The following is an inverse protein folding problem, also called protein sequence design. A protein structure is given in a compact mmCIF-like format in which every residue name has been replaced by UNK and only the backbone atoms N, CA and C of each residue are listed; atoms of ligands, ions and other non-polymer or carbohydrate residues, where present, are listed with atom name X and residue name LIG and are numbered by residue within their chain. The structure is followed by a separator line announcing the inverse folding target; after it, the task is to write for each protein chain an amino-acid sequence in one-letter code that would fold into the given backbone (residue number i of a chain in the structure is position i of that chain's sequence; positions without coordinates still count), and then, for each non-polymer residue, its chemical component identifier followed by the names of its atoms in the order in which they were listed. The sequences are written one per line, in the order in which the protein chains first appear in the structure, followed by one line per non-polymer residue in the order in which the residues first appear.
data_IF_644834352133
#
_entry.id   IF_644834352133
#
_cell.length_a   1.000
_cell.length_b   1.000
_cell.length_c   1.000
_cell.angle_alpha   90.00
_cell.angle_beta   90.00
_cell.angle_gamma   90.00
#
_symmetry.space_group_name_H-M   'P 1'
#
loop_
_entity.id
_entity.type
_entity.pdbx_description
1 polymer ?
#
# COMPACT_ATOMS: atom_id res chain seq x y z
N UNK A 1 8.11 31.17 -38.92
CA UNK A 1 8.48 31.06 -37.70
C UNK A 1 7.15 30.34 -36.73
N UNK A 2 6.38 29.09 -37.48
CA UNK A 2 5.24 29.19 -36.55
C UNK A 2 4.75 27.55 -36.34
N UNK A 3 5.54 26.31 -37.12
CA UNK A 3 6.11 25.14 -36.35
C UNK A 3 6.80 24.86 -35.51
N UNK A 4 7.83 25.13 -35.34
CA UNK A 4 8.90 25.21 -34.55
C UNK A 4 8.48 24.86 -32.70
N UNK A 5 7.95 26.27 -32.75
CA UNK A 5 6.83 26.70 -31.76
C UNK A 5 5.98 26.06 -31.12
N UNK A 6 5.08 25.27 -31.98
CA UNK A 6 4.27 24.10 -32.02
C UNK A 6 4.65 23.44 -30.99
N UNK A 7 5.65 22.48 -31.55
CA UNK A 7 6.33 21.44 -31.39
C UNK A 7 7.35 21.36 -29.96
N UNK A 8 7.60 22.45 -29.69
CA UNK A 8 8.19 22.80 -28.36
C UNK A 8 6.91 22.58 -27.32
N UNK A 9 5.70 23.47 -27.87
CA UNK A 9 4.82 23.52 -26.61
C UNK A 9 3.90 22.09 -26.39
N UNK A 10 4.05 21.56 -27.26
CA UNK A 10 3.50 19.59 -27.59
C UNK A 10 4.36 18.83 -26.38
N UNK A 11 5.38 19.11 -26.22
CA UNK A 11 6.64 18.39 -26.21
C UNK A 11 6.21 19.01 -23.85
N UNK A 12 5.91 20.34 -23.88
CA UNK A 12 6.10 20.63 -22.39
C UNK A 12 4.70 20.90 -21.71
N UNK A 13 3.93 20.07 -22.95
CA UNK A 13 2.27 19.46 -22.47
C UNK A 13 1.67 18.36 -21.74
N UNK A 14 3.34 17.36 -22.88
CA UNK A 14 3.36 16.29 -22.14
C UNK A 14 4.36 15.89 -20.99
N UNK A 15 3.83 16.41 -19.91
CA UNK A 15 4.33 16.36 -18.81
C UNK A 15 3.44 14.91 -18.08
N UNK A 16 3.87 13.79 -18.52
CA UNK A 16 3.07 12.15 -17.75
C UNK A 16 2.93 12.78 -16.40
N UNK A 17 2.24 13.54 -16.14
CA UNK A 17 1.73 13.31 -14.18
C UNK A 17 1.71 11.47 -14.69
N UNK A 18 2.84 11.09 -14.38
CA UNK A 18 3.03 9.26 -13.88
C UNK A 18 2.37 9.83 -12.57
N UNK A 19 1.48 9.70 -12.18
CA UNK A 19 0.70 9.09 -10.72
C UNK A 19 1.35 7.67 -10.78
N UNK A 20 2.34 7.49 -10.63
CA UNK A 20 2.75 6.26 -10.05
C UNK A 20 1.57 6.36 -8.43
N UNK A 21 1.15 5.21 -8.79
CA UNK A 21 -0.17 4.65 -7.71
C UNK A 21 0.16 4.24 -6.83
N UNK A 22 1.04 5.33 -5.76
CA UNK A 22 1.48 5.18 -4.63
C UNK A 22 -0.44 5.14 -4.03
N UNK A 23 -0.55 3.87 -3.94
CA UNK A 23 -2.28 3.52 -3.32
C UNK A 23 -1.48 2.27 -2.13
N UNK A 24 -1.02 2.73 -1.37
CA UNK A 24 -1.34 1.71 -0.06
C UNK A 24 -2.99 1.90 0.75
N UNK A 25 -2.32 2.02 1.83
CA UNK A 25 -3.69 1.94 2.68
C UNK A 25 -3.42 3.08 3.57
N UNK A 26 -4.37 3.98 3.35
CA UNK A 26 -3.85 5.52 3.66
C UNK A 26 -5.27 5.86 4.68
N UNK A 27 -5.44 6.27 5.70
CA UNK A 27 -6.14 6.93 6.40
C UNK A 27 -6.39 8.25 6.66
N UNK A 28 -7.23 8.79 5.93
CA UNK A 28 -7.24 10.41 5.78
C UNK A 28 -8.44 10.74 6.83
N UNK A 29 -8.56 11.58 7.44
CA UNK A 29 -9.51 12.21 8.07
C UNK A 29 -10.20 12.88 7.36
N UNK A 30 -11.65 13.70 7.79
CA UNK A 30 -12.07 14.25 7.09
C UNK A 30 -12.08 15.83 6.66
N UNK A 31 -10.92 16.10 7.61
CA UNK A 31 -9.98 17.61 7.47
C UNK A 31 -9.16 17.58 6.14
N UNK A 32 -8.57 16.46 6.10
CA UNK A 32 -7.62 15.81 4.88
C UNK A 32 -6.36 15.64 5.15
N UNK A 33 -6.53 15.02 7.06
CA UNK A 33 -5.30 15.15 7.94
C UNK A 33 -4.98 13.54 7.64
N UNK A 34 -3.62 13.28 7.37
CA UNK A 34 -3.02 11.92 7.40
C UNK A 34 -3.31 11.53 8.52
N UNK A 35 -3.69 10.38 9.07
CA UNK A 35 -3.21 9.58 10.07
C UNK A 35 -1.97 8.55 9.46
N UNK A 36 -2.04 7.67 8.93
CA UNK A 36 -1.01 7.06 8.32
C UNK A 36 -0.85 7.02 6.98
N UNK A 37 0.18 6.42 6.57
CA UNK A 37 0.06 6.18 5.22
C UNK A 37 1.24 4.95 4.77
N UNK A 38 0.69 3.95 4.13
CA UNK A 38 1.02 2.77 4.46
C UNK A 38 1.86 1.97 3.10
N UNK A 39 2.47 1.04 3.05
CA UNK A 39 3.03 0.41 2.07
C UNK A 39 1.91 -0.45 1.13
N UNK A 40 1.36 -0.17 -0.29
CA UNK A 40 1.08 -1.45 -0.52
C UNK A 40 2.13 -3.05 -0.32
N UNK A 41 1.86 -3.99 0.25
CA UNK A 41 2.25 -5.25 0.18
C UNK A 41 1.22 -6.53 0.95
N UNK A 42 1.93 -7.74 1.17
CA UNK A 42 1.00 -9.12 1.61
C UNK A 42 1.72 -9.33 2.89
N UNK A 43 2.88 -8.62 3.21
CA UNK A 43 3.36 -8.88 4.79
C UNK A 43 2.51 -7.86 5.72
N UNK A 44 2.08 -8.42 6.35
CA UNK A 44 1.18 -6.76 7.53
C UNK A 44 2.04 -7.20 8.42
N UNK A 45 2.16 -5.17 8.69
CA UNK A 45 3.20 -4.94 9.86
C UNK A 45 2.63 -4.06 10.89
N UNK A 46 1.13 -3.49 10.71
CA UNK A 46 0.38 -2.33 11.48
C UNK A 46 0.59 -1.74 11.01
N UNK A 47 -0.40 -0.28 11.01
CA UNK A 47 0.20 1.32 10.51
C UNK A 47 1.09 2.09 11.47
N UNK A 48 1.89 2.40 10.85
CA UNK A 48 2.82 3.09 11.33
C UNK A 48 2.42 5.29 11.57
N UNK A 49 1.98 5.37 13.07
CA UNK A 49 0.85 6.56 13.27
C UNK A 49 2.01 7.05 13.68
N UNK A 50 1.85 8.91 12.73
CA UNK A 50 2.52 9.81 13.34
C UNK A 50 1.86 10.68 14.50
N UNK A 51 2.29 10.13 16.02
CA UNK A 51 1.49 10.86 16.68
C UNK A 51 1.81 12.11 17.39
N UNK A 52 2.29 12.86 16.90
CA UNK A 52 3.23 14.25 16.80
C UNK A 52 2.16 15.11 16.52
N UNK A 53 1.51 15.21 15.39
CA UNK A 53 0.60 16.03 15.34
C UNK A 53 -1.30 15.93 15.65
N UNK A 54 -1.17 14.96 16.48
CA UNK A 54 -2.64 14.50 17.28
C UNK A 54 -2.94 15.76 17.66
N UNK A 55 -2.55 16.19 18.80
CA UNK A 55 -2.93 17.76 19.80
C UNK A 55 -3.69 18.26 19.02
N UNK A 56 -2.68 19.41 17.92
CA UNK A 56 -3.23 19.93 16.87
C UNK A 56 -4.61 19.10 15.72
N UNK A 57 -4.27 18.37 15.30
CA UNK A 57 -5.53 17.80 15.02
C UNK A 57 -6.75 17.68 14.82
N UNK A 58 -7.13 17.31 16.36
CA UNK A 58 -7.92 16.76 17.59
C UNK A 58 -8.63 18.40 17.75
N UNK A 59 -7.84 19.52 17.82
CA UNK A 59 -8.48 20.65 18.09
C UNK A 59 -8.98 21.68 16.68
N UNK A 60 -8.43 21.00 15.80
CA UNK A 60 -9.02 21.23 14.39
C UNK A 60 -10.05 20.81 14.18
N UNK A 61 -10.33 19.29 14.65
CA UNK A 61 -11.75 18.75 14.33
C UNK A 61 -12.59 19.12 15.44
N UNK A 62 -12.57 19.37 16.47
CA UNK A 62 -13.44 20.26 17.34
C UNK A 62 -13.75 21.53 16.72
N UNK A 63 -12.95 22.37 16.18
CA UNK A 63 -13.35 23.51 15.94
C UNK A 63 -13.99 23.30 14.09
N UNK A 64 -13.89 22.16 13.65
CA UNK A 64 -14.49 22.02 12.55
C UNK A 64 -15.77 21.22 12.64
N UNK A 65 -15.99 21.15 13.84
CA UNK A 65 -18.19 19.84 14.35
C UNK A 65 -18.45 20.99 14.97
N UNK A 66 -17.94 22.03 15.40
CA UNK A 66 -18.45 23.29 16.05
C UNK A 66 -19.14 24.37 15.10
N UNK A 67 -18.31 24.46 13.99
CA UNK A 67 -19.06 25.22 12.93
C UNK A 67 -19.58 24.64 12.09
N UNK A 68 -19.68 23.43 11.98
CA UNK A 68 -20.49 22.98 10.63
C UNK A 68 -21.81 21.67 11.69
N UNK A 69 -21.50 21.28 13.17
CA UNK A 69 -22.11 20.15 13.23
C UNK A 69 -22.21 19.14 12.63
N UNK A 70 -20.71 18.77 12.10
CA UNK A 70 -20.85 17.24 11.34
C UNK A 70 -20.54 16.25 12.29
N UNK A 71 -21.11 15.35 12.28
CA UNK A 71 -20.89 14.06 13.12
C UNK A 71 -19.63 13.55 12.70
N UNK A 72 -19.13 13.64 11.55
CA UNK A 72 -18.11 12.58 10.94
C UNK A 72 -16.86 13.48 11.47
N UNK A 73 -16.37 14.52 12.24
CA UNK A 73 -15.26 15.28 12.43
C UNK A 73 -15.41 14.26 13.79
N UNK A 74 -16.34 14.31 14.69
CA UNK A 74 -16.30 13.68 15.72
C UNK A 74 -15.74 11.96 15.97
N UNK A 75 -16.48 11.71 15.07
CA UNK A 75 -15.92 10.41 14.87
C UNK A 75 -14.63 9.99 14.26
N UNK A 76 -14.06 11.36 13.79
CA UNK A 76 -12.23 10.86 13.27
C UNK A 76 -11.77 11.27 14.35
N UNK A 77 -12.40 12.30 15.41
CA UNK A 77 -11.20 12.75 16.87
C UNK A 77 -11.78 11.07 17.41
N UNK A 78 -12.33 10.68 17.78
CA UNK A 78 -12.75 9.36 18.22
C UNK A 78 -11.65 8.22 17.73
N UNK A 79 -11.89 8.32 16.41
CA UNK A 79 -10.55 7.71 16.11
C UNK A 79 -8.91 8.09 16.39
N UNK A 80 -8.53 9.06 16.36
CA UNK A 80 -7.50 9.55 16.95
C UNK A 80 -7.23 9.33 18.47
N UNK A 81 -8.39 9.06 18.77
CA UNK A 81 -8.34 8.96 20.80
C UNK A 81 -8.05 7.49 21.00
N UNK A 82 -8.58 6.80 19.52
CA UNK A 82 -8.35 5.31 19.74
C UNK A 82 -6.58 4.49 19.90
N UNK A 83 -5.88 5.46 18.58
CA UNK A 83 -4.77 5.25 18.35
C UNK A 83 -3.96 6.15 19.34
N UNK A 84 -4.21 6.61 20.01
CA UNK A 84 -3.54 7.40 21.03
C UNK A 84 -4.17 6.19 22.45
N UNK A 85 -4.44 5.52 22.52
CA UNK A 85 -4.96 4.57 23.38
C UNK A 85 -5.44 5.42 24.66
N UNK A 86 -6.38 6.05 24.00
CA UNK A 86 -7.27 6.86 25.50
C UNK A 86 -9.10 6.09 25.37
N UNK A 87 -8.84 4.97 25.31
CA UNK A 87 -9.94 4.16 25.63
C UNK A 87 -11.50 4.58 26.07
N UNK A 88 -10.90 5.25 26.73
CA UNK A 88 -12.32 5.51 27.87
C UNK A 88 -12.75 7.25 27.11
N UNK A 89 -11.89 7.88 27.28
CA UNK A 89 -12.42 9.59 26.37
C UNK A 89 -12.81 8.78 25.14
N UNK A 90 -12.40 7.83 24.19
CA UNK A 90 -13.05 7.33 22.88
C UNK A 90 -14.42 6.70 22.92
N UNK A 91 -14.66 6.51 24.13
CA UNK A 91 -15.65 5.12 24.64
C UNK A 91 -16.84 6.25 24.36
N UNK A 92 -16.78 7.60 25.22
CA UNK A 92 -17.99 8.33 25.88
C UNK A 92 -18.13 9.08 24.48
N UNK A 93 -16.67 9.07 23.95
CA UNK A 93 -17.35 9.94 22.44
C UNK A 93 -18.45 9.69 21.51
N UNK A 94 -17.46 8.18 21.14
CA UNK A 94 -18.40 7.34 20.47
C UNK A 94 -19.76 7.07 21.02
N UNK A 95 -20.30 7.04 22.20
CA UNK A 95 -21.59 6.73 23.00
C UNK A 95 -23.13 7.59 22.68
N UNK A 96 -21.49 8.93 22.55
CA UNK A 96 -22.35 10.10 22.52
C UNK A 96 -23.19 10.56 21.09
N UNK A 97 -22.00 10.26 20.14
CA UNK A 97 -21.97 10.29 18.66
C UNK A 97 -23.11 9.42 18.30
N UNK A 98 -23.43 7.99 18.87
CA UNK A 98 -24.43 6.71 18.62
C UNK A 98 -26.06 7.54 19.48
N UNK A 99 -25.80 8.58 20.25
CA UNK A 99 -27.30 9.12 20.73
C UNK A 99 -27.70 10.44 19.79
N UNK A 100 -26.51 11.04 19.05
CA UNK A 100 -27.38 12.05 18.27
C UNK A 100 -27.25 11.43 17.02
N UNK A 101 -26.97 10.10 16.63
CA UNK A 101 -26.66 10.09 15.19
C UNK A 101 -26.58 8.59 14.98
N UNK A 102 -28.20 7.75 15.38
CA UNK A 102 -27.71 6.52 15.27
C UNK A 102 -27.62 5.60 14.22
N UNK A 103 -27.13 4.73 14.41
CA UNK A 103 -27.21 3.52 13.35
C UNK A 103 -26.13 3.74 12.13
N UNK A 104 -24.92 4.32 12.67
CA UNK A 104 -23.80 4.42 11.75
C UNK A 104 -22.83 3.43 11.30
N UNK A 105 -22.63 2.58 10.36
CA UNK A 105 -21.61 1.61 10.32
C UNK A 105 -20.26 2.53 11.11
N UNK A 106 -19.73 3.88 10.88
CA UNK A 106 -18.62 4.10 11.39
C UNK A 106 -18.67 4.18 13.28
N UNK A 107 -19.86 4.43 13.92
CA UNK A 107 -19.75 4.52 14.65
C UNK A 107 -19.68 2.99 15.18
N UNK A 108 -20.54 1.66 14.73
CA UNK A 108 -20.97 0.65 15.38
C UNK A 108 -19.32 -0.23 14.94
N UNK A 109 -18.31 -0.09 14.13
CA UNK A 109 -17.47 -0.47 13.81
C UNK A 109 -16.14 0.09 14.90
N UNK A 110 -16.51 1.26 15.13
CA UNK A 110 -15.51 1.80 16.30
C UNK A 110 -15.30 1.53 17.53
N UNK A 111 -17.04 1.50 18.10
CA UNK A 111 -17.42 0.90 19.33
C UNK A 111 -16.87 -0.90 19.35
N UNK A 112 -17.33 -1.42 18.11
CA UNK A 112 -16.73 -2.36 18.10
C UNK A 112 -15.04 -3.02 18.79
N UNK A 113 -14.13 -2.29 17.66
CA UNK A 113 -12.55 -2.45 17.78
C UNK A 113 -13.03 -1.73 19.55
N UNK A 114 -12.95 -0.73 20.28
CA UNK A 114 -13.02 0.22 21.42
C UNK A 114 -13.00 -0.95 22.52
N UNK A 115 -14.17 -1.58 21.91
CA UNK A 115 -14.20 -2.52 23.42
C UNK A 115 -13.66 -4.23 22.98
N UNK A 116 -13.38 -4.03 22.10
CA UNK A 116 -12.41 -5.43 21.66
C UNK A 116 -11.10 -5.05 22.63
N UNK A 117 -10.22 -3.74 22.43
CA UNK A 117 -9.19 -3.37 22.71
C UNK A 117 -9.28 -3.43 24.20
N UNK A 118 -10.07 -2.78 25.16
CA UNK A 118 -10.56 -2.78 26.33
C UNK A 118 -10.85 -4.56 26.62
N UNK A 119 -10.76 -5.40 26.33
CA UNK A 119 -11.16 -6.70 26.71
C UNK A 119 -12.49 -7.26 26.47
N UNK A 120 -13.28 -6.23 26.29
CA UNK A 120 -14.97 -6.62 26.91
C UNK A 120 -15.60 -7.44 25.33
N UNK A 121 -14.92 -8.38 25.03
CA UNK A 121 -15.25 -9.68 23.54
C UNK A 121 -16.58 -9.60 23.11
N UNK A 122 -17.26 -9.66 24.34
CA UNK A 122 -18.93 -9.75 24.13
C UNK A 122 -19.90 -8.50 23.39
N UNK A 123 -18.85 -7.73 23.90
CA UNK A 123 -19.59 -5.96 23.54
C UNK A 123 -19.05 -5.62 22.13
N UNK A 124 -17.95 -6.18 21.77
CA UNK A 124 -16.97 -6.07 20.64
C UNK A 124 -18.08 -6.98 19.33
N UNK A 125 -18.07 -7.98 20.06
CA UNK A 125 -18.62 -9.01 18.85
C UNK A 125 -20.34 -8.43 18.66
N UNK A 126 -20.96 -7.90 19.34
CA UNK A 126 -22.38 -7.65 19.29
C UNK A 126 -22.22 -6.02 18.27
N UNK A 127 -21.41 -5.44 18.73
CA UNK A 127 -21.68 -3.71 17.84
C UNK A 127 -20.63 -4.33 16.59
N UNK A 128 -19.54 -5.27 16.15
CA UNK A 128 -19.09 -5.69 15.02
C UNK A 128 -20.34 -6.26 14.13
N UNK A 129 -20.88 -6.98 15.01
CA UNK A 129 -22.53 -8.05 14.59
C UNK A 129 -23.27 -6.86 13.73
N UNK A 130 -23.69 -5.99 14.36
CA UNK A 130 -24.36 -4.57 13.96
C UNK A 130 -23.59 -3.82 13.34
N UNK A 131 -22.20 -3.60 12.99
CA UNK A 131 -21.65 -2.63 11.97
C UNK A 131 -21.48 -3.46 10.58
N UNK A 132 -21.58 -4.87 10.48
CA UNK A 132 -22.00 -5.94 9.05
C UNK A 132 -23.30 -5.67 8.88
N UNK A 133 -24.14 -6.10 9.69
CA UNK A 133 -25.53 -5.79 9.21
C UNK A 133 -25.69 -4.25 8.76
N UNK A 134 -25.09 -3.22 9.11
CA UNK A 134 -25.56 -1.84 8.62
C UNK A 134 -24.61 -1.88 7.08
N UNK A 135 -22.99 -2.18 7.26
CA UNK A 135 -22.62 -2.50 5.92
C UNK A 135 -21.85 -3.41 6.06
N UNK A 136 -22.49 -4.94 5.05
CA UNK A 136 -21.59 -6.26 4.84
C UNK A 136 -20.03 -5.94 3.86
N UNK A 137 -20.39 -4.90 3.27
CA UNK A 137 -18.98 -4.69 1.91
C UNK A 137 -18.03 -3.99 3.09
N UNK A 138 -18.18 -3.50 4.20
CA UNK A 138 -17.04 -3.08 5.27
C UNK A 138 -15.92 -3.57 5.37
N UNK A 139 -14.33 -2.85 5.31
CA UNK A 139 -13.25 -3.22 5.49
C UNK A 139 -12.71 -4.29 4.48
N UNK A 140 -13.26 -4.60 2.96
CA UNK A 140 -13.30 -4.85 2.08
C UNK A 140 -13.74 -6.26 1.89
N UNK A 141 -14.75 -6.05 3.08
CA UNK A 141 -15.62 -7.47 3.18
C UNK A 141 -15.37 -8.46 4.59
N UNK A 142 -14.48 -8.36 5.05
CA UNK A 142 -13.70 -8.72 5.55
C UNK A 142 -13.69 -9.03 7.57
N UNK A 143 -14.73 -8.36 7.93
CA UNK A 143 -15.79 -8.47 9.11
C UNK A 143 -16.10 -9.91 9.36
N UNK A 144 -16.10 -10.30 8.93
CA UNK A 144 -16.43 -12.04 9.06
C UNK A 144 -15.30 -12.58 9.96
N UNK A 145 -14.35 -12.14 9.63
CA UNK A 145 -13.10 -12.49 10.38
C UNK A 145 -13.04 -12.16 11.67
N UNK A 146 -13.18 -10.86 12.00
CA UNK A 146 -13.26 -10.42 12.83
C UNK A 146 -14.28 -11.05 14.15
N UNK A 147 -15.74 -11.16 13.69
CA UNK A 147 -15.93 -11.89 14.82
C UNK A 147 -15.94 -13.14 15.10
N UNK A 148 -14.81 -14.00 13.83
CA UNK A 148 -14.32 -15.22 14.08
C UNK A 148 -12.95 -15.22 15.15
N UNK A 149 -12.50 -14.08 15.28
CA UNK A 149 -11.44 -13.64 16.18
C UNK A 149 -12.77 -13.64 17.60
N UNK A 150 -13.33 -12.65 17.73
CA UNK A 150 -13.61 -12.49 18.76
C UNK A 150 -14.67 -13.51 19.20
N UNK A 151 -15.44 -14.47 18.26
CA UNK A 151 -15.56 -15.38 19.07
C UNK A 151 -14.45 -16.52 19.90
N UNK A 152 -13.14 -16.71 18.96
CA UNK A 152 -12.23 -17.80 19.36
C UNK A 152 -11.94 -16.84 21.39
N UNK A 153 -11.76 -15.84 21.17
CA UNK A 153 -11.69 -15.05 22.25
C UNK A 153 -12.61 -15.25 23.43
N UNK A 154 -14.31 -15.60 22.87
CA UNK A 154 -14.98 -15.08 23.95
C UNK A 154 -15.61 -16.49 24.45
N UNK A 155 -14.85 -17.44 23.48
CA UNK A 155 -15.01 -19.20 23.91
C UNK A 155 -13.72 -19.64 24.97
N UNK A 156 -12.79 -18.53 24.88
CA UNK A 156 -11.38 -19.06 25.88
C UNK A 156 -10.68 -20.57 24.90
N UNK A 157 -10.96 -20.34 23.52
CA UNK A 157 -10.40 -21.84 22.71
C UNK A 157 -9.24 -21.62 23.37
N UNK A 158 -9.01 -23.18 24.41
CA UNK A 158 -7.28 -23.56 24.09
C UNK A 158 -6.80 -23.88 22.83
N UNK A 159 -7.71 -24.36 22.00
CA UNK A 159 -6.42 -24.89 20.71
C UNK A 159 -7.78 -24.31 19.40
N UNK A 160 -7.30 -22.98 19.05
CA UNK A 160 -8.16 -22.18 17.90
C UNK A 160 -7.19 -22.82 16.94
N UNK A 161 -7.93 -23.09 15.76
CA UNK A 161 -7.45 -23.66 14.56
C UNK A 161 -7.32 -23.00 13.27
N UNK A 162 -6.49 -22.53 12.02
CA UNK A 162 -6.43 -21.88 11.64
C UNK A 162 -8.26 -22.14 10.62
N UNK A 163 -8.36 -23.46 10.55
CA UNK A 163 -9.82 -24.39 10.15
C UNK A 163 -10.79 -23.55 10.81
N UNK A 164 -10.98 -23.11 11.87
CA UNK A 164 -12.36 -22.68 12.56
C UNK A 164 -12.22 -20.84 12.42
N UNK A 165 -10.82 -20.00 12.18
CA UNK A 165 -10.16 -18.70 12.08
C UNK A 165 -11.27 -18.42 10.44
N UNK A 166 -10.50 -18.72 9.54
CA UNK A 166 -10.41 -18.50 8.15
C UNK A 166 -11.76 -20.17 7.05
N UNK A 167 -11.85 -21.11 8.06
CA UNK A 167 -13.07 -21.87 7.13
C UNK A 167 -12.30 -22.45 6.12
N UNK A 168 -10.76 -22.97 6.35
CA UNK A 168 -10.05 -23.49 5.05
C UNK A 168 -8.74 -23.82 5.87
N UNK A 169 -7.90 -25.18 5.78
CA UNK A 169 -7.14 -25.67 5.53
C UNK A 169 -6.01 -25.88 4.35
N UNK A 170 -4.53 -26.05 4.52
CA UNK A 170 -4.00 -25.95 3.74
C UNK A 170 -2.83 -27.23 3.67
N UNK A 171 -3.88 -28.44 4.53
CA UNK A 171 -3.03 -30.12 4.67
C UNK A 171 -2.26 -29.64 5.82
N UNK A 172 -1.24 -30.76 5.74
CA UNK A 172 -0.10 -30.87 7.37
C UNK A 172 1.12 -31.47 6.82
N UNK A 173 1.74 -31.28 5.53
CA UNK A 173 2.99 -31.67 4.88
C UNK A 173 3.89 -30.23 4.36
N UNK A 174 4.73 -30.00 3.67
CA UNK A 174 5.90 -29.19 3.49
C UNK A 174 5.42 -27.99 2.80
N UNK A 175 4.83 -28.23 1.69
CA UNK A 175 3.87 -27.66 0.22
C UNK A 175 2.33 -27.83 0.40
N UNK A 176 1.57 -26.50 0.97
CA UNK A 176 -0.02 -26.04 1.13
C UNK A 176 -0.49 -26.30 0.22
N UNK A 177 -1.51 -26.99 0.23
CA UNK A 177 -2.41 -27.35 -0.89
C UNK A 177 -4.26 -27.27 -0.29
N UNK A 178 -4.87 -26.47 -1.46
CA UNK A 178 -6.51 -26.22 -1.07
C UNK A 178 -7.22 -26.58 -2.77
N UNK A 179 -8.80 -26.81 -2.18
CA UNK A 179 -9.76 -26.71 -3.25
C UNK A 179 -10.32 -25.06 -3.26
N UNK A 180 -9.38 -24.34 -3.06
CA UNK A 180 -10.19 -22.97 -3.12
C UNK A 180 -9.34 -22.39 -4.64
N UNK A 181 -10.47 -21.94 -5.54
CA UNK A 181 -10.11 -21.12 -6.96
C UNK A 181 -9.06 -20.24 -6.57
N UNK A 182 -8.53 -19.95 -7.39
CA UNK A 182 -7.38 -18.70 -6.94
C UNK A 182 -7.83 -17.10 -7.31
N UNK A 183 -9.43 -17.14 -7.81
CA UNK A 183 -9.97 -15.85 -7.08
C UNK A 183 -10.53 -16.03 -5.47
N UNK A 184 -10.94 -17.30 -4.84
CA UNK A 184 -10.89 -17.11 -3.62
C UNK A 184 -10.04 -16.89 -2.40
N UNK A 185 -8.66 -17.64 -3.05
CA UNK A 185 -7.68 -16.99 -2.53
C UNK A 185 -7.47 -16.06 -2.21
N UNK A 186 -7.20 -15.10 -3.67
CA UNK A 186 -6.88 -14.12 -3.95
C UNK A 186 -7.79 -12.48 -2.69
N UNK A 187 -9.19 -13.49 -2.50
CA UNK A 187 -10.19 -12.81 -1.88
C UNK A 187 -9.49 -13.00 -0.53
N UNK A 188 -9.35 -13.85 -0.20
CA UNK A 188 -8.96 -13.98 1.66
C UNK A 188 -8.09 -13.85 2.24
N UNK A 189 -6.58 -13.77 0.82
CA UNK A 189 -5.69 -13.34 1.38
C UNK A 189 -5.92 -11.84 1.64
N UNK A 190 -6.57 -11.22 0.86
CA UNK A 190 -6.94 -9.79 1.14
C UNK A 190 -7.79 -9.24 2.44
N UNK A 191 -8.47 -10.65 2.82
CA UNK A 191 -9.42 -10.12 3.79
C UNK A 191 -8.35 -10.35 5.35
N UNK A 192 -7.81 -11.61 5.36
CA UNK A 192 -6.82 -12.27 6.16
C UNK A 192 -6.13 -11.28 6.47
N UNK A 193 -5.28 -10.24 5.45
CA UNK A 193 -4.54 -9.40 5.21
C UNK A 193 -4.68 -8.22 6.04
N UNK A 194 -6.16 -8.04 5.79
CA UNK A 194 -6.53 -6.24 6.45
C UNK A 194 -6.89 -6.97 7.76
N UNK A 195 -7.42 -7.34 8.29
CA UNK A 195 -7.63 -8.09 8.78
C UNK A 195 -6.68 -8.44 10.65
N UNK A 196 -5.83 -9.03 10.05
CA UNK A 196 -4.31 -8.60 10.67
C UNK A 196 -3.86 -7.73 10.74
N UNK A 197 -3.45 -6.60 9.85
CA UNK A 197 -2.41 -5.41 9.20
C UNK A 197 -3.55 -4.36 10.76
N UNK A 198 -4.74 -4.50 10.71
CA UNK A 198 -5.56 -3.42 12.00
C UNK A 198 -5.05 -4.10 12.98
N UNK A 199 -5.15 -5.31 13.30
CA UNK A 199 -4.67 -5.33 14.74
C UNK A 199 -3.24 -5.29 15.29
N UNK A 200 -2.07 -5.88 14.82
CA UNK A 200 -1.10 -5.85 14.54
C UNK A 200 -0.50 -4.31 15.30
N UNK A 201 -1.89 -3.06 14.50
CA UNK A 201 -1.15 -1.39 14.41
C UNK A 201 -1.16 -1.34 16.49
N UNK A 202 -1.93 -2.88 17.22
CA UNK A 202 -2.14 -2.29 18.65
C UNK A 202 -1.70 -3.59 19.79
N UNK A 203 -1.35 -4.72 19.01
CA UNK A 203 -1.20 -5.86 19.38
C UNK A 203 0.27 -6.46 19.09
N UNK A 204 1.32 -6.11 20.26
CA UNK A 204 2.47 -7.15 20.21
C UNK A 204 2.51 -8.08 20.30
N UNK A 205 3.57 -8.74 19.63
CA UNK A 205 3.85 -10.07 19.68
C UNK A 205 4.44 -10.53 21.47
N UNK A 206 3.76 -11.44 22.38
CA UNK A 206 3.46 -12.71 21.06
C UNK A 206 1.43 -12.81 21.74
N UNK A 207 0.74 -13.29 20.25
CA UNK A 207 -0.60 -13.35 20.34
C UNK A 207 -0.94 -14.74 19.77
N UNK A 208 -1.43 -15.47 20.16
CA UNK A 208 -1.82 -17.04 19.46
C UNK A 208 -2.65 -16.42 18.44
N UNK A 209 -3.92 -16.13 19.01
CA UNK A 209 -4.71 -15.79 17.51
C UNK A 209 -4.04 -15.21 16.32
N UNK A 210 -3.35 -13.56 16.16
CA UNK A 210 -2.33 -13.33 15.11
C UNK A 210 -1.33 -14.62 14.81
N UNK A 211 -0.47 -14.79 15.29
CA UNK A 211 0.62 -16.03 15.12
C UNK A 211 -0.20 -17.17 14.23
N UNK A 212 -1.63 -17.66 14.24
CA UNK A 212 -2.15 -18.07 13.54
C UNK A 212 -2.84 -17.87 12.37
N UNK A 213 -2.92 -16.83 12.31
CA UNK A 213 -3.83 -16.29 11.24
C UNK A 213 -3.00 -15.51 10.26
N UNK A 214 -1.19 -15.13 10.53
CA UNK A 214 -0.35 -14.78 9.99
C UNK A 214 -0.01 -16.61 9.16
N UNK A 215 0.30 -17.21 10.15
CA UNK A 215 0.70 -18.29 9.60
C UNK A 215 -0.21 -18.90 7.88
N UNK A 216 -1.84 -18.72 8.37
CA UNK A 216 -2.50 -19.05 7.47
C UNK A 216 -2.21 -18.50 6.37
N UNK A 217 -1.80 -16.84 6.51
CA UNK A 217 -1.82 -15.70 5.47
C UNK A 217 -0.35 -16.23 4.74
N UNK A 218 0.31 -17.00 5.32
CA UNK A 218 1.10 -17.80 4.48
C UNK A 218 1.68 -18.71 3.86
N UNK A 219 0.41 -19.47 4.06
CA UNK A 219 -0.10 -20.33 3.42
C UNK A 219 -0.75 -19.90 1.68
N UNK A 220 -1.57 -19.35 2.24
CA UNK A 220 -1.81 -18.67 1.24
C UNK A 220 -1.22 -17.74 -0.13
N UNK A 221 -0.41 -16.62 0.31
CA UNK A 221 0.11 -15.87 -0.41
C UNK A 221 1.49 -16.89 -0.94
N UNK A 222 1.75 -18.22 -0.13
CA UNK A 222 2.92 -19.40 -1.26
C UNK A 222 2.17 -19.64 -1.88
N UNK A 223 0.34 -19.81 -1.81
CA UNK A 223 -0.62 -21.11 -2.63
C UNK A 223 -0.01 -19.84 -3.92
N UNK A 224 0.07 -18.34 -3.66
CA UNK A 224 0.04 -16.95 -5.10
C UNK A 224 1.21 -17.51 -5.88
N UNK A 225 2.15 -18.43 -5.17
CA UNK A 225 3.46 -18.21 -5.62
C UNK A 225 4.54 -17.50 -4.97
N UNK A 226 3.92 -16.23 -4.65
CA UNK A 226 4.88 -15.31 -3.84
C UNK A 226 5.70 -15.71 -2.72
N UNK A 227 6.69 -16.50 -2.95
CA UNK A 227 7.73 -17.27 -1.90
C UNK A 227 8.40 -16.30 -1.24
N UNK A 228 9.11 -14.94 -1.45
CA UNK A 228 9.44 -14.11 -0.16
C UNK A 228 8.43 -13.66 0.59
N UNK A 229 7.71 -12.89 0.34
CA UNK A 229 6.65 -12.58 0.78
C UNK A 229 5.68 -13.69 1.99
N UNK A 230 5.46 -14.61 1.58
CA UNK A 230 5.35 -16.15 2.37
C UNK A 230 6.26 -16.43 3.48
N UNK A 231 7.27 -16.28 3.03
CA UNK A 231 8.45 -16.74 4.06
C UNK A 231 8.98 -15.04 4.89
N UNK A 232 8.41 -14.33 4.89
CA UNK A 232 8.51 -12.99 5.58
C UNK A 232 7.20 -13.18 6.41
N UNK A 233 6.30 -13.93 5.90
CA UNK A 233 4.86 -13.96 6.77
C UNK A 233 5.25 -15.04 8.01
N UNK A 234 5.82 -15.70 7.35
CA UNK A 234 5.66 -17.21 8.84
C UNK A 234 6.71 -16.86 9.52
N UNK A 235 7.97 -15.93 9.10
CA UNK A 235 8.72 -15.51 10.36
C UNK A 235 8.01 -14.46 10.91
N UNK A 236 7.44 -13.60 11.02
CA UNK A 236 6.07 -12.95 11.85
C UNK A 236 5.49 -13.77 12.45
N UNK A 237 4.42 -14.73 11.99
CA UNK A 237 4.21 -15.92 12.36
C UNK A 237 4.68 -16.19 13.87
N UNK A 238 6.36 -16.61 13.57
CA UNK A 238 6.98 -17.59 14.40
C UNK A 238 7.17 -15.97 16.00
N UNK A 239 7.35 -15.05 15.42
CA UNK A 239 7.63 -13.75 16.56
C UNK A 239 6.33 -13.82 17.08
N UNK A 240 4.85 -13.91 16.55
CA UNK A 240 4.05 -13.94 17.04
C UNK A 240 3.76 -15.20 18.02
N UNK A 241 4.57 -16.23 18.28
CA UNK A 241 4.49 -17.41 18.77
C UNK A 241 3.85 -18.77 18.00
N UNK A 242 3.59 -18.63 16.45
CA UNK A 242 3.30 -20.13 15.94
C UNK A 242 4.79 -20.62 15.85
N UNK A 243 5.17 -21.72 16.50
CA UNK A 243 6.00 -22.84 16.40
C UNK A 243 5.80 -24.27 15.93
N UNK A 244 6.40 -24.83 15.62
CA UNK A 244 6.44 -26.70 15.09
C UNK A 244 7.06 -26.56 14.00
N UNK A 245 7.09 -28.01 13.69
CA UNK A 245 7.68 -28.72 12.58
C UNK A 245 7.16 -28.34 10.98
N UNK A 246 6.02 -28.06 11.18
CA UNK A 246 4.83 -27.63 9.88
C UNK A 246 5.22 -26.47 9.40
N UNK A 247 5.83 -25.52 10.04
CA UNK A 247 5.84 -24.01 10.14
C UNK A 247 7.49 -23.59 9.60
N UNK A 248 8.34 -24.71 10.09
CA UNK A 248 9.65 -25.02 9.59
C UNK A 248 9.74 -25.53 8.34
N UNK A 249 9.00 -26.76 8.07
CA UNK A 249 8.35 -27.12 6.71
C UNK A 249 8.07 -25.70 5.51
N UNK A 250 7.68 -25.45 6.23
CA UNK A 250 6.36 -23.99 5.39
C UNK A 250 7.54 -23.10 4.75
N UNK A 251 8.03 -22.96 5.44
CA UNK A 251 9.37 -21.88 5.44
C UNK A 251 10.50 -22.23 4.63
N UNK A 252 11.24 -23.64 4.88
CA UNK A 252 11.99 -24.07 3.63
C UNK A 252 11.55 -24.15 2.07
N UNK A 253 10.60 -24.81 2.34
CA UNK A 253 9.64 -24.72 0.39
C UNK A 253 9.45 -23.30 -0.30
N UNK A 254 9.13 -22.25 1.10
CA UNK A 254 8.89 -20.78 0.40
C UNK A 254 10.31 -20.34 0.22
N UNK A 255 11.41 -20.69 1.15
CA UNK A 255 13.11 -20.09 0.23
C UNK A 255 13.37 -21.11 -0.49
N UNK A 256 13.40 -22.78 -1.08
CA UNK A 256 13.53 -23.06 -2.05
C UNK A 256 13.29 -22.31 -3.14
N UNK A 257 11.64 -22.39 -3.13
CA UNK A 257 10.82 -21.44 -4.11
C UNK A 257 11.06 -20.72 -4.86
N UNK A 258 11.89 -19.44 -3.83
CA UNK A 258 12.09 -17.93 -3.75
C UNK A 258 13.56 -18.19 -5.06
N UNK A 259 14.61 -19.16 -4.26
CA UNK A 259 15.98 -19.49 -5.12
C UNK A 259 15.47 -20.05 -6.13
N UNK A 260 14.75 -21.10 -6.39
CA UNK A 260 14.62 -21.62 -8.09
C UNK A 260 13.65 -20.08 -8.86
N UNK A 261 13.05 -19.31 -8.50
CA UNK A 261 12.59 -18.10 -9.27
C UNK A 261 13.78 -17.11 -9.72
N UNK A 262 14.45 -16.81 -8.51
CA UNK A 262 15.69 -15.79 -8.77
C UNK A 262 16.21 -16.85 -9.81
N UNK A 263 16.61 -18.26 -9.79
CA UNK A 263 17.55 -18.91 -10.57
C UNK A 263 17.58 -18.84 -12.19
N UNK A 264 15.86 -19.11 -12.59
CA UNK A 264 14.69 -18.69 -13.96
C UNK A 264 15.69 -17.85 -14.32
N UNK A 265 14.95 -16.40 -13.68
CA UNK A 265 15.18 -14.91 -13.78
C UNK A 265 16.84 -14.87 -14.42
N UNK A 266 17.49 -15.02 -13.65
CA UNK A 266 19.12 -15.04 -14.26
C UNK A 266 19.64 -16.00 -15.24
N UNK A 267 18.87 -17.11 -15.46
CA UNK A 267 18.38 -17.41 -17.29
C UNK A 267 17.85 -16.70 -18.26
N UNK A 268 16.52 -16.43 -17.87
CA UNK A 268 15.93 -15.94 -18.83
C UNK A 268 16.81 -14.24 -19.28
N UNK A 269 17.21 -13.44 -18.27
CA UNK A 269 18.07 -12.65 -18.62
C UNK A 269 19.59 -12.69 -19.34
N UNK A 270 19.66 -13.94 -18.77
CA UNK A 270 21.65 -14.03 -20.02
C UNK A 270 20.93 -14.59 -20.81
N UNK A 271 20.01 -15.31 -21.36
CA UNK A 271 19.84 -15.44 -22.44
C UNK A 271 19.19 -13.99 -23.61
N UNK A 272 18.38 -13.42 -22.64
CA UNK A 272 18.24 -12.17 -23.35
C UNK A 272 19.31 -11.01 -23.76
N UNK A 273 20.53 -11.26 -22.90
CA UNK A 273 21.70 -10.31 -22.45
C UNK A 273 22.28 -10.95 -24.12
N UNK A 274 22.52 -12.25 -24.05
CA UNK A 274 23.54 -13.09 -25.47
C UNK A 274 22.49 -12.72 -26.89
N UNK A 275 21.66 -12.81 -26.81
CA UNK A 275 20.51 -12.27 -28.23
C UNK A 275 21.01 -10.72 -28.74
N UNK A 276 20.89 -9.50 -27.19
CA UNK A 276 21.23 -8.29 -27.30
C UNK A 276 23.09 -8.37 -28.01
N UNK A 277 23.35 -9.02 -27.61
CA UNK A 277 24.79 -9.20 -28.04
C UNK A 277 25.17 -9.62 -29.30
N UNK A 278 24.66 -10.49 -29.88
CA UNK A 278 24.76 -11.31 -31.11
C UNK A 278 24.21 -10.55 -32.01
N UNK A 279 23.04 -9.82 -31.74
CA UNK A 279 22.39 -8.63 -33.06
C UNK A 279 23.36 -7.74 -33.22
N UNK A 280 23.78 -6.95 -31.86
CA UNK A 280 24.90 -6.29 -31.69
C UNK A 280 26.19 -6.25 -32.61
N UNK A 281 26.48 -7.47 -32.49
CA UNK A 281 27.74 -7.79 -33.29
C UNK A 281 27.68 -7.63 -35.10
N UNK A 282 28.28 -6.87 -34.74
CA UNK A 282 28.61 -5.68 -36.14
C UNK A 282 28.48 -4.28 -36.16
N UNK A 283 27.63 -3.71 -34.75
CA UNK A 283 27.57 -2.08 -35.08
C UNK A 283 28.82 -2.00 -33.71
N UNK A 284 30.16 -1.47 -34.65
CA UNK A 284 30.80 -0.67 -33.60
C UNK A 284 30.46 0.39 -33.39
N UNK A 285 30.74 0.05 -31.43
CA UNK A 285 30.27 1.42 -30.67
C UNK A 285 30.72 2.70 -30.82
N UNK A 286 31.52 2.43 -31.30
CA UNK A 286 32.64 3.65 -31.12
C UNK A 286 32.37 4.65 -32.52
N UNK A 287 32.12 3.97 -33.79
CA UNK A 287 31.37 4.46 -34.66
C UNK A 287 29.81 4.82 -34.57
N UNK A 288 28.95 4.57 -34.02
CA UNK A 288 28.12 5.22 -33.41
C UNK A 288 28.04 6.70 -32.59
N UNK A 289 29.01 6.12 -31.34
CA UNK A 289 29.66 7.31 -30.87
C UNK A 289 30.32 8.73 -31.46
N UNK A 290 31.11 8.32 -32.33
CA UNK A 290 31.84 8.92 -33.79
C UNK A 290 30.77 9.72 -34.43
N UNK A 291 29.79 9.03 -34.70
CA UNK A 291 28.69 9.73 -35.27
C UNK A 291 27.98 10.89 -34.73
N UNK A 292 27.83 10.28 -33.40
CA UNK A 292 26.73 11.51 -32.55
C UNK A 292 27.65 12.32 -32.24
N UNK A 293 28.83 12.42 -32.01
CA UNK A 293 29.58 13.43 -31.64
C UNK A 293 30.02 14.42 -32.52
N UNK A 294 29.95 13.72 -34.12
CA UNK A 294 30.01 14.79 -35.59
C UNK A 294 28.73 15.31 -35.42
N UNK A 295 28.15 14.62 -35.37
CA UNK A 295 26.44 15.69 -35.31
C UNK A 295 26.19 16.97 -34.62
N UNK A 296 26.60 16.56 -33.28
CA UNK A 296 27.32 17.72 -32.23
C UNK A 296 27.66 18.68 -32.75
N UNK A 297 29.22 18.23 -33.01
CA UNK A 297 30.18 19.00 -33.65
C UNK A 297 29.29 20.11 -34.81
N UNK A 298 28.57 19.63 -36.07
CA UNK A 298 27.81 19.59 -36.93
C UNK A 298 27.01 20.91 -36.38
N UNK A 299 25.84 20.87 -36.00
CA UNK A 299 25.17 21.73 -34.80
C UNK A 299 25.79 22.84 -33.93
N UNK A 300 26.63 23.09 -33.57
CA UNK A 300 27.56 23.93 -33.21
C UNK A 300 27.88 24.61 -34.44
N UNK A 301 28.71 24.28 -34.92
CA UNK A 301 29.12 25.25 -36.50
C UNK A 301 27.74 25.69 -37.15
N UNK A 302 26.50 25.24 -37.36
CA UNK A 302 25.39 25.67 -37.56
C UNK A 302 25.06 26.53 -36.97
N UNK A 303 24.67 26.37 -35.44
CA UNK A 303 24.53 27.83 -34.98
C UNK A 303 24.91 29.02 -34.59
N UNK A 304 26.67 28.99 -34.77
CA UNK A 304 27.72 29.63 -34.67
C UNK A 304 27.53 30.57 -36.22
N UNK A 305 27.38 30.03 -37.76
CA UNK A 305 27.13 30.50 -38.45
C UNK A 305 25.68 31.16 -38.32
N UNK A 306 24.99 30.78 -38.24
CA UNK A 306 23.53 31.60 -38.16
C UNK A 306 23.76 32.49 -36.97
N UNK A 307 24.29 32.90 -35.91
CA UNK A 307 24.73 34.28 -35.09
C UNK A 307 25.12 34.84 -36.14
N UNK A 308 26.82 34.54 -36.87
CA UNK A 308 26.94 35.35 -37.68
C UNK A 308 26.30 36.18 -38.75
N UNK A 309 25.18 35.20 -39.46
CA UNK A 309 24.66 35.79 -40.11
C UNK A 309 23.75 36.60 -39.84
N UNK A 310 22.93 36.60 -38.45
CA UNK A 310 22.38 37.50 -37.90
C UNK A 310 22.87 38.60 -37.74
N UNK A 311 24.11 38.98 -37.20
CA UNK A 311 25.17 40.45 -36.81
C UNK A 311 25.25 40.69 -37.91
N UNK A 312 25.33 40.01 -39.40
CA UNK A 312 26.49 40.64 -40.39
C UNK A 312 24.57 41.52 -40.82
N UNK A 313 23.50 40.13 -41.23
CA UNK A 313 21.90 41.03 -41.20
C UNK A 313 21.79 42.56 -40.69
N UNK A 314 21.90 42.47 -39.11
CA UNK A 314 21.92 43.76 -38.25
C UNK A 314 22.70 44.70 -38.79
N UNK A 315 24.11 44.65 -38.71
CA UNK A 315 25.19 45.22 -39.33
C UNK A 315 24.85 46.26 -40.73
N UNK A 316 24.30 45.02 -41.94
CA UNK A 316 24.31 45.34 -43.14
C UNK A 316 22.73 46.54 -43.14
N UNK A 317 21.62 46.08 -42.47
CA UNK A 317 20.36 46.80 -42.02
C UNK A 317 20.64 48.42 -41.50
N UNK A 318 21.75 48.23 -40.52
CA UNK A 318 21.93 49.89 -40.00
C UNK A 318 22.67 50.53 -41.15
N UNK A 319 23.98 49.52 -41.63
CA UNK A 319 24.46 50.72 -42.98
C UNK A 319 23.27 51.32 -43.71
N UNK A 320 22.26 50.17 -44.15
CA UNK A 320 21.33 50.08 -45.07
C UNK A 320 20.62 51.43 -44.87
N UNK A 321 20.36 51.69 -43.32
CA UNK A 321 19.34 53.23 -42.89
C UNK A 321 20.46 54.34 -43.15
N UNK A 322 21.77 54.36 -43.04
CA UNK A 322 22.63 55.21 -42.84
C UNK A 322 22.47 56.02 -44.09
N UNK A 323 22.52 55.12 -45.44
CA UNK A 323 22.37 55.21 -46.43
C UNK A 323 21.34 56.17 -47.15
N UNK A 324 20.05 55.82 -46.69
CA UNK A 324 18.94 56.13 -46.87
C UNK A 324 18.64 57.27 -46.26
N UNK A 325 19.28 57.99 -45.09
CA UNK A 325 19.23 59.04 -44.61
C UNK A 325 20.14 60.16 -44.96
N UNK A 326 21.10 60.07 -45.71
CA UNK A 326 21.72 61.09 -46.51
C UNK A 326 21.27 61.27 -48.35
#
# INVERSE_FOLDING_TARGET
MNRFRALVVVLLMVSFKSFACLNGETKILKNGAYVYIDHRGLVPHGHHFSTSEFPEMIKQLDSLYKKTNDIDYLSDKGYVLIVQKKHDEALKLYLNIEKIKPNRYSTASNLGTLYELMGENQKAYNWIKKAIEINPESHNGSEWLHLKILEAKIKNLPNVSGQFLINTNFGTTGVPETKLSKEDIDKLVNEVYFQVNERMSFIEPKDKIISILLFELGNLVQLKGEHENALQIYRTAREYGFDGDLIVARMIISAQGKGEYYRKKTIEFGTKLSILRETKKGIDLDYVYQIETSLIVLSVICILLLAALIVFFLRWRKFKKVISAS
#
